data_IF_420193171634
#
_entry.id   IF_420193171634
#
_cell.length_a   1.000
_cell.length_b   1.000
_cell.length_c   1.000
_cell.angle_alpha   90.00
_cell.angle_beta   90.00
_cell.angle_gamma   90.00
#
_symmetry.space_group_name_H-M   'P 1'
#
loop_
_entity.id
_entity.type
_entity.pdbx_description
1 polymer ?
#
# COMPACT_ATOMS: atom_id res chain seq x y z
N UNK A 1 16.86 8.17 -20.21
CA UNK A 1 15.18 7.60 -19.50
C UNK A 1 14.40 6.50 -19.58
N UNK A 2 14.44 5.85 -18.51
CA UNK A 2 13.76 4.41 -18.29
C UNK A 2 12.43 4.67 -18.15
N UNK A 3 11.68 4.32 -19.57
CA UNK A 3 10.53 4.36 -19.16
C UNK A 3 10.01 3.26 -18.33
N UNK A 4 8.40 3.70 -17.34
CA UNK A 4 8.39 2.38 -16.56
C UNK A 4 7.25 1.93 -17.24
N UNK A 5 8.05 0.24 -17.40
CA UNK A 5 7.07 -0.88 -18.47
C UNK A 5 5.61 -1.37 -17.25
N UNK A 6 4.61 -1.97 -17.68
CA UNK A 6 3.71 -1.85 -17.03
C UNK A 6 3.61 -2.93 -15.54
N UNK A 7 4.84 -3.40 -15.94
CA UNK A 7 5.19 -4.50 -14.47
C UNK A 7 5.89 -3.63 -13.31
N UNK A 8 6.64 -2.62 -13.83
CA UNK A 8 6.85 -1.40 -13.04
C UNK A 8 6.08 -0.02 -12.78
N UNK A 9 4.62 -0.42 -13.36
CA UNK A 9 3.43 0.48 -13.11
C UNK A 9 2.23 -0.14 -12.15
N UNK A 10 2.54 -1.40 -11.82
CA UNK A 10 1.37 -2.13 -11.24
C UNK A 10 2.61 -2.46 -9.64
N UNK A 11 3.58 -2.55 -10.28
CA UNK A 11 4.44 -2.66 -9.18
C UNK A 11 4.95 -1.22 -7.78
N UNK A 12 4.78 -0.26 -8.66
CA UNK A 12 4.40 1.26 -8.27
C UNK A 12 3.26 1.29 -7.64
N UNK A 13 2.35 1.17 -7.86
CA UNK A 13 0.82 1.40 -7.62
C UNK A 13 0.85 0.15 -6.14
N UNK A 14 1.66 -0.96 -6.06
CA UNK A 14 1.59 -1.90 -4.67
C UNK A 14 2.21 -0.47 -4.10
N UNK A 15 3.30 0.27 -4.13
CA UNK A 15 4.43 0.34 -3.37
C UNK A 15 4.35 1.41 -2.15
N UNK A 16 3.28 2.80 -3.09
CA UNK A 16 2.77 4.15 -2.06
C UNK A 16 1.77 4.02 -1.25
N UNK A 17 1.44 3.45 -0.77
CA UNK A 17 0.46 3.63 0.24
C UNK A 17 1.35 2.77 1.99
N UNK A 18 1.39 3.75 2.82
CA UNK A 18 2.29 2.53 3.77
C UNK A 18 0.77 1.84 4.63
N UNK A 19 1.41 0.79 4.87
CA UNK A 19 1.15 -0.25 6.06
C UNK A 19 0.16 -0.96 6.19
N UNK A 20 -0.12 -2.09 4.66
CA UNK A 20 -1.24 -2.84 4.39
C UNK A 20 -0.65 -4.09 3.77
N UNK A 21 -1.46 -5.05 4.31
CA UNK A 21 -1.79 -6.30 3.83
C UNK A 21 -2.68 -6.34 2.20
N UNK A 22 -2.56 -7.96 2.07
CA UNK A 22 -3.27 -8.07 0.95
C UNK A 22 -5.09 -7.31 0.93
N UNK A 23 -5.68 -7.41 2.16
CA UNK A 23 -6.72 -7.36 2.32
C UNK A 23 -6.93 -5.71 2.41
N UNK A 24 -6.19 -4.86 1.86
CA UNK A 24 -6.58 -3.37 1.95
C UNK A 24 -5.69 -2.91 0.33
N UNK A 25 -5.90 -3.69 -0.60
CA UNK A 25 -4.95 -3.70 -2.11
C UNK A 25 -6.25 -2.48 -2.62
N UNK A 26 -7.24 -3.17 -2.83
CA UNK A 26 -8.62 -2.35 -3.36
C UNK A 26 -8.68 -1.13 -3.17
N UNK A 27 -8.45 -0.88 -1.82
CA UNK A 27 -8.44 0.77 -1.04
C UNK A 27 -7.12 1.56 -1.48
N UNK A 28 -6.03 0.30 -1.46
CA UNK A 28 -4.68 1.16 -1.71
C UNK A 28 -4.97 1.43 -3.38
N UNK A 29 -5.09 0.63 -4.00
CA UNK A 29 -5.61 1.29 -5.46
C UNK A 29 -6.23 2.28 -5.99
N UNK A 30 -7.64 3.08 -5.52
CA UNK A 30 -8.32 3.84 -5.48
C UNK A 30 -7.40 5.12 -4.64
N UNK A 31 -6.95 5.01 -3.13
CA UNK A 31 -5.90 6.21 -2.98
C UNK A 31 -5.13 6.30 -3.59
N UNK A 32 -4.38 5.65 -4.48
CA UNK A 32 -3.05 6.23 -5.65
C UNK A 32 -4.47 6.94 -6.77
N UNK A 33 -5.19 6.24 -6.83
CA UNK A 33 -5.79 7.43 -8.20
C UNK A 33 -5.79 8.32 -7.88
N UNK A 34 -6.49 8.64 -6.81
CA UNK A 34 -6.75 9.84 -6.21
C UNK A 34 -5.59 10.69 -5.87
N UNK A 35 -4.33 10.15 -5.76
CA UNK A 35 -2.88 11.10 -5.77
C UNK A 35 -2.24 11.29 -6.76
N UNK A 36 -2.65 10.37 -8.01
CA UNK A 36 -2.30 9.96 -9.27
C UNK A 36 -2.88 11.35 -9.88
N UNK A 37 -4.63 11.29 -9.92
CA UNK A 37 -5.26 12.36 -10.40
C UNK A 37 -5.19 14.03 -9.67
N UNK A 38 -4.17 14.47 -8.94
CA UNK A 38 -3.70 15.35 -9.00
C UNK A 38 -3.81 16.43 -7.35
N UNK A 39 -4.82 14.97 -6.45
CA UNK A 39 -4.20 15.58 -5.42
C UNK A 39 -3.24 15.58 -4.27
N UNK A 40 -2.71 16.24 -3.53
CA UNK A 40 -1.47 16.11 -2.50
C UNK A 40 -1.60 14.91 -1.98
N UNK A 41 -0.48 14.54 -1.83
CA UNK A 41 -0.51 12.85 -0.82
C UNK A 41 -0.73 13.55 0.65
N UNK A 42 -0.71 14.16 1.48
CA UNK A 42 -0.96 14.48 2.46
C UNK A 42 -2.81 15.14 2.86
N UNK A 43 -3.47 15.77 1.57
CA UNK A 43 -4.53 16.18 1.49
C UNK A 43 -5.44 14.96 1.70
N UNK A 44 -5.18 13.55 1.18
CA UNK A 44 -5.59 12.59 0.69
C UNK A 44 -5.41 12.06 2.41
N UNK A 45 -6.77 11.62 2.78
CA UNK A 45 -7.73 10.31 4.11
C UNK A 45 -7.02 9.67 3.70
N UNK A 46 -6.76 8.46 4.66
CA UNK A 46 -6.47 7.53 4.95
C UNK A 46 -8.04 6.57 5.71
N UNK A 47 -8.47 5.31 4.84
CA UNK A 47 -9.03 4.94 5.76
C UNK A 47 -8.36 3.15 5.94
N UNK A 48 -8.97 2.39 7.08
CA UNK A 48 -8.30 1.29 7.26
C UNK A 48 -8.71 0.05 6.21
N UNK A 49 -9.92 0.57 5.60
CA UNK A 49 -10.63 -0.62 4.67
C UNK A 49 -11.32 -0.02 3.88
N UNK A 50 -12.24 -0.64 2.44
CA UNK A 50 -13.05 -0.40 2.18
C UNK A 50 -14.58 0.49 2.52
N UNK A 51 -14.76 -0.70 3.60
CA UNK A 51 -15.68 -0.62 3.95
C UNK A 51 -16.17 1.13 4.76
N UNK A 52 -14.96 1.08 5.67
CA UNK A 52 -14.57 2.18 6.38
C UNK A 52 -14.73 3.69 5.12
N UNK A 53 -14.20 3.84 4.09
CA UNK A 53 -14.35 4.19 3.40
C UNK A 53 -15.65 4.74 2.80
N UNK A 54 -16.56 3.42 2.27
CA UNK A 54 -18.20 3.29 2.00
C UNK A 54 -18.74 3.82 2.93
N UNK A 55 -18.65 3.47 4.22
CA UNK A 55 -19.11 4.49 5.85
C UNK A 55 -18.68 6.25 5.62
N UNK A 56 -17.83 6.39 5.20
CA UNK A 56 -17.49 8.14 5.26
C UNK A 56 -17.97 8.34 3.85
N UNK A 57 -18.12 7.31 2.67
CA UNK A 57 -18.87 7.93 1.16
C UNK A 57 -20.38 8.14 1.08
N UNK A 58 -20.78 9.18 -0.13
CA UNK A 58 -22.21 9.51 -0.25
C UNK A 58 -22.91 8.56 -1.20
N UNK A 59 -23.25 7.42 -0.81
CA UNK A 59 -23.79 6.68 -2.15
C UNK A 59 -24.77 7.08 -2.56
N UNK A 60 -24.94 7.66 -4.18
CA UNK A 60 -25.16 8.20 -5.04
C UNK A 60 -26.84 7.36 -5.40
N UNK A 61 -26.15 6.16 -5.85
CA UNK A 61 -27.28 4.47 -6.50
C UNK A 61 -26.95 3.59 -6.43
N UNK A 62 -27.99 2.95 -6.57
CA UNK A 62 -27.52 1.42 -6.41
C UNK A 62 -27.71 0.70 -7.87
N UNK A 63 -28.04 1.43 -8.62
CA UNK A 63 -28.07 1.67 -9.92
C UNK A 63 -26.76 1.84 -10.79
N UNK A 64 -25.94 0.93 -11.24
CA UNK A 64 -24.42 1.21 -11.32
C UNK A 64 -24.56 2.03 -13.15
N UNK A 65 -25.51 1.38 -13.65
CA UNK A 65 -25.71 2.03 -15.17
C UNK A 65 -25.56 3.57 -15.34
N UNK A 66 -25.73 4.73 -14.09
CA UNK A 66 -25.82 5.92 -13.81
C UNK A 66 -24.36 6.32 -13.14
N UNK A 67 -23.15 5.34 -13.04
CA UNK A 67 -21.74 5.88 -12.71
C UNK A 67 -21.17 6.38 -13.61
N UNK A 68 -20.68 8.04 -13.23
CA UNK A 68 -19.44 8.42 -14.39
C UNK A 68 -18.20 7.90 -13.84
N UNK A 69 -17.18 7.85 -15.09
CA UNK A 69 -15.98 7.50 -14.84
C UNK A 69 -15.24 8.36 -14.23
N UNK A 70 -14.86 7.15 -12.86
CA UNK A 70 -14.05 7.91 -11.72
C UNK A 70 -14.85 7.51 -10.24
N UNK A 71 -15.99 7.11 -10.72
CA UNK A 71 -16.74 7.13 -9.56
C UNK A 71 -16.09 5.55 -8.92
N UNK A 72 -16.76 5.55 -7.91
CA UNK A 72 -16.60 4.11 -6.96
C UNK A 72 -17.44 3.48 -6.23
N UNK A 73 -16.97 2.35 -6.98
CA UNK A 73 -18.08 0.73 -6.80
C UNK A 73 -18.05 -0.13 -5.75
N UNK A 74 -18.90 -0.11 -4.39
CA UNK A 74 -18.72 -0.91 -3.60
C UNK A 74 -19.55 -2.13 -3.44
N UNK A 75 -18.69 -2.77 -2.84
CA UNK A 75 -19.54 -4.19 -2.20
C UNK A 75 -19.57 -4.68 -1.16
N UNK A 76 -20.52 -5.33 -0.25
CA UNK A 76 -19.89 -6.10 1.07
C UNK A 76 -19.62 -7.21 0.54
N UNK A 77 -18.33 -7.35 0.71
CA UNK A 77 -17.87 -8.89 1.34
C UNK A 77 -18.38 -9.48 2.59
N UNK A 78 -18.62 -10.99 2.78
CA UNK A 78 -18.69 -11.29 4.28
C UNK A 78 -17.21 -10.98 4.95
N UNK A 79 -16.15 -11.02 4.88
CA UNK A 79 -15.02 -10.60 5.31
C UNK A 79 -15.17 -9.50 5.54
N UNK A 80 -14.27 -8.49 6.55
CA UNK A 80 -14.59 -6.94 7.62
C UNK A 80 -14.50 -5.92 6.60
N UNK A 81 -13.83 -6.25 5.43
CA UNK A 81 -13.38 -4.94 4.55
C UNK A 81 -13.86 -5.01 3.74
N UNK A 82 -15.03 -5.21 3.02
CA UNK A 82 -15.39 -4.67 1.82
C UNK A 82 -14.70 -4.67 0.50
N UNK A 83 -15.44 -4.33 -0.27
CA UNK A 83 -14.61 -4.30 -1.62
C UNK A 83 -14.93 -2.86 -2.24
N UNK A 84 -13.88 -2.11 -2.95
CA UNK A 84 -13.74 -1.07 -3.70
C UNK A 84 -13.11 -0.97 -4.87
N UNK A 85 -13.80 -0.77 -6.13
CA UNK A 85 -13.36 -0.57 -7.64
C UNK A 85 -13.72 0.85 -8.43
N UNK A 86 -12.97 1.49 -9.20
CA UNK A 86 -13.25 2.38 -9.95
C UNK A 86 -13.75 2.19 -11.40
N UNK A 87 -15.20 2.96 -11.22
CA UNK A 87 -15.48 3.26 -12.94
C UNK A 87 -14.55 3.52 -13.87
N UNK A 88 -14.92 2.95 -15.32
CA UNK A 88 -13.97 3.11 -16.64
C UNK A 88 -14.74 3.68 -17.58
N UNK A 89 -16.43 3.55 -17.42
CA UNK A 89 -17.29 3.68 -18.70
C UNK A 89 -17.82 2.40 -18.46
N UNK A 90 -19.45 2.69 -19.18
CA UNK A 90 -19.95 1.32 -19.63
C UNK A 90 -20.18 0.24 -18.81
N UNK A 91 -19.96 0.36 -17.15
CA UNK A 91 -19.86 -0.12 -16.37
C UNK A 91 -19.17 -1.26 -15.73
N UNK A 92 -17.52 -0.99 -16.78
CA UNK A 92 -16.44 -1.82 -16.05
C UNK A 92 -15.56 -1.12 -15.25
N UNK A 93 -15.19 -1.54 -14.41
CA UNK A 93 -14.08 -0.97 -13.06
C UNK A 93 -13.25 -1.81 -13.15
N UNK A 94 -11.97 -0.90 -12.73
CA UNK A 94 -10.89 -1.21 -12.42
C UNK A 94 -10.69 -1.34 -10.90
N UNK A 95 -9.86 -2.62 -10.37
CA UNK A 95 -10.03 -2.90 -9.52
C UNK A 95 -8.79 -4.32 -9.03
N UNK A 96 -8.37 -3.83 -7.63
CA UNK A 96 -7.67 -5.52 -7.38
C UNK A 96 -8.51 -6.23 -6.83
N UNK A 97 -8.50 -7.32 -7.48
CA UNK A 97 -9.11 -8.96 -6.77
C UNK A 97 -8.42 -9.90 -7.67
N UNK A 98 -8.73 -11.09 -7.10
CA UNK A 98 -8.68 -12.43 -7.55
C UNK A 98 -9.61 -12.90 -8.74
N UNK A 99 -10.56 -12.11 -8.73
CA UNK A 99 -11.87 -12.43 -9.87
C UNK A 99 -11.81 -11.52 -10.77
N UNK A 100 -10.60 -10.41 -11.01
CA UNK A 100 -10.85 -9.80 -12.52
C UNK A 100 -10.58 -10.92 -13.32
N UNK A 101 -10.74 -10.28 -14.76
CA UNK A 101 -9.71 -10.46 -15.77
C UNK A 101 -8.47 -9.90 -15.62
N UNK A 102 -7.24 -10.60 -15.70
CA UNK A 102 -6.02 -10.39 -15.55
C UNK A 102 -5.61 -9.85 -17.19
N UNK A 103 -5.60 -9.12 -16.45
CA UNK A 103 -5.04 -7.90 -18.16
C UNK A 103 -3.63 -7.29 -17.62
N UNK A 104 -3.31 -6.74 -16.36
CA UNK A 104 -2.06 -5.96 -15.77
C UNK A 104 -1.40 -7.30 -14.65
N UNK A 105 -1.80 -7.99 -14.38
CA UNK A 105 -1.04 -8.75 -13.44
C UNK A 105 -1.14 -8.62 -11.75
N UNK A 106 -0.67 -9.95 -10.93
CA UNK A 106 -1.11 -9.49 -9.44
C UNK A 106 -1.92 -9.34 -9.19
N UNK A 107 -3.43 -10.11 -9.51
CA UNK A 107 -4.97 -9.13 -9.50
C UNK A 107 -5.73 -7.79 -9.35
N UNK A 108 -4.55 -7.36 -10.19
CA UNK A 108 -5.26 -5.92 -10.62
C UNK A 108 -5.61 -5.99 -12.94
N UNK A 109 -6.93 -5.84 -12.41
CA UNK A 109 -7.77 -6.10 -14.17
C UNK A 109 -9.00 -5.09 -13.78
N UNK A 110 -9.79 -5.31 -15.12
CA UNK A 110 -11.16 -4.80 -15.68
C UNK A 110 -12.19 -5.45 -15.24
N UNK A 111 -13.31 -5.20 -14.92
CA UNK A 111 -14.24 -6.58 -15.15
C UNK A 111 -15.42 -5.57 -15.27
N UNK A 112 -17.01 -6.06 -15.69
CA UNK A 112 -17.95 -5.67 -15.39
C UNK A 112 -18.96 -5.54 -14.10
N UNK A 113 -19.36 -4.34 -13.28
CA UNK A 113 -19.92 -4.83 -12.24
C UNK A 113 -20.45 -6.14 -11.99
N UNK A 114 -21.70 -6.11 -12.92
CA UNK A 114 -22.75 -6.57 -12.98
C UNK A 114 -21.57 -8.65 -12.95
N UNK A 115 -20.98 -8.73 -13.73
CA UNK A 115 -20.01 -9.72 -13.79
C UNK A 115 -19.29 -9.74 -12.79
N UNK A 116 -18.39 -9.20 -11.84
CA UNK A 116 -17.69 -9.20 -10.34
C UNK A 116 -18.81 -9.70 -9.73
N UNK A 117 -20.29 -9.14 -9.24
CA UNK A 117 -20.92 -9.12 -8.58
C UNK A 117 -21.22 -10.92 -8.48
N UNK A 118 -21.80 -11.32 -9.99
CA UNK A 118 -21.81 -12.63 -10.63
C UNK A 118 -21.18 -13.48 -9.85
N UNK A 119 -19.70 -13.63 -10.06
CA UNK A 119 -18.22 -14.30 -9.75
C UNK A 119 -18.34 -14.51 -8.29
N UNK A 120 -18.32 -13.62 -7.52
CA UNK A 120 -18.13 -13.44 -6.36
C UNK A 120 -18.77 -13.73 -5.51
N UNK A 121 -20.82 -13.29 -5.41
CA UNK A 121 -21.99 -13.29 -4.86
C UNK A 121 -21.65 -12.38 -4.01
N UNK A 122 -21.04 -10.96 -3.93
CA UNK A 122 -21.13 -10.27 -2.90
C UNK A 122 -22.31 -9.33 -3.19
N UNK A 123 -22.19 -8.46 -1.91
CA UNK A 123 -23.67 -7.66 -2.31
C UNK A 123 -23.26 -6.18 -2.77
N UNK A 124 -23.41 -5.98 -3.69
CA UNK A 124 -23.55 -4.86 -4.39
C UNK A 124 -24.07 -3.65 -3.36
N UNK A 125 -23.68 -2.64 -2.90
CA UNK A 125 -23.95 -1.13 -2.21
C UNK A 125 -24.12 -0.11 -2.62
N UNK A 126 -23.98 0.05 -4.25
CA UNK A 126 -24.08 1.04 -5.01
C UNK A 126 -22.55 1.67 -5.31
N UNK A 127 -22.66 2.52 -5.95
CA UNK A 127 -21.59 3.84 -5.56
C UNK A 127 -21.59 4.97 -5.71
N UNK A 128 -20.58 5.99 -5.59
CA UNK A 128 -20.15 7.76 -4.95
C UNK A 128 -19.51 7.57 -5.78
N UNK A 129 -19.34 9.12 -5.98
CA UNK A 129 -18.65 10.19 -6.74
C UNK A 129 -17.17 10.64 -6.04
N UNK A 130 -16.95 9.61 -4.85
CA UNK A 130 -15.86 10.17 -3.63
C UNK A 130 -16.11 8.95 -2.84
N UNK A 131 -14.47 8.19 -2.63
CA UNK A 131 -13.57 7.55 -1.59
C UNK A 131 -13.53 8.19 -0.39
N UNK A 132 -14.72 7.96 0.45
CA UNK A 132 -14.71 8.76 1.38
C UNK A 132 -14.99 10.22 1.50
N UNK A 133 -14.32 10.82 1.36
CA UNK A 133 -14.01 12.39 1.79
C UNK A 133 -13.09 12.44 0.32
N UNK A 134 -12.50 11.64 -0.39
CA UNK A 134 -11.64 11.62 -1.34
C UNK A 134 -12.45 11.83 -2.35
N UNK A 135 -11.97 13.15 -3.61
CA UNK A 135 -12.38 12.96 -4.88
C UNK A 135 -11.53 11.98 -5.49
N UNK A 136 -12.03 11.90 -6.61
CA UNK A 136 -11.25 10.67 -7.78
C UNK A 136 -11.69 11.98 -8.75
N UNK A 137 -10.82 12.07 -9.32
CA UNK A 137 -10.75 13.42 -10.97
C UNK A 137 -10.31 12.34 -12.07
N UNK A 138 -10.88 11.24 -12.47
CA UNK A 138 -10.75 10.75 -13.36
C UNK A 138 -11.69 11.38 -15.09
N UNK A 139 -10.49 11.62 -15.87
CA UNK A 139 -10.91 12.25 -16.94
C UNK A 139 -11.24 10.95 -18.34
N UNK A 140 -12.12 11.16 -19.21
CA UNK A 140 -12.61 10.20 -19.58
C UNK A 140 -11.61 9.75 -21.44
N UNK A 141 -10.15 10.57 -20.87
CA UNK A 141 -9.15 9.72 -22.10
C UNK A 141 -8.69 9.07 -21.17
N UNK A 142 -8.67 8.91 -20.02
CA UNK A 142 -7.79 7.76 -19.32
C UNK A 142 -8.46 6.59 -19.19
N UNK A 143 -9.91 6.26 -19.68
CA UNK A 143 -10.50 5.60 -19.52
C UNK A 143 -10.63 4.31 -21.10
N UNK A 144 -10.26 4.79 -21.87
CA UNK A 144 -9.26 3.53 -23.03
C UNK A 144 -7.68 2.69 -22.60
N UNK A 145 -7.62 3.57 -22.22
CA UNK A 145 -5.94 3.87 -21.78
C UNK A 145 -5.85 2.96 -20.30
N UNK A 146 -6.67 2.70 -19.69
CA UNK A 146 -6.71 1.93 -18.13
C UNK A 146 -7.51 0.03 -19.06
N UNK A 147 -7.99 0.47 -20.11
CA UNK A 147 -8.67 -0.93 -20.63
C UNK A 147 -7.25 -1.45 -21.44
N UNK A 148 -6.65 -1.06 -21.68
CA UNK A 148 -5.14 -1.20 -22.29
C UNK A 148 -3.98 -1.59 -21.62
N UNK A 149 -2.90 -2.81 -21.18
CA UNK A 149 -2.42 -2.64 -20.44
C UNK A 149 -1.29 -1.19 -21.41
N UNK A 150 -1.04 -0.97 -21.94
CA UNK A 150 -0.57 0.08 -23.23
C UNK A 150 -0.56 1.29 -22.71
N UNK A 151 -2.27 1.52 -22.96
CA UNK A 151 -2.63 2.94 -22.76
C UNK A 151 -2.30 3.86 -21.41
N UNK A 152 -2.50 2.66 -19.91
CA UNK A 152 -2.72 3.46 -18.88
C UNK A 152 -1.49 4.12 -19.11
N UNK A 153 0.04 3.00 -19.55
CA UNK A 153 1.02 4.29 -19.45
C UNK A 153 1.08 5.65 -20.09
N UNK A 154 0.47 5.62 -21.09
CA UNK A 154 0.20 6.78 -21.73
C UNK A 154 -0.32 8.04 -21.52
N UNK A 155 -1.24 7.56 -20.53
CA UNK A 155 -2.41 8.70 -19.98
C UNK A 155 -2.10 9.26 -19.21
N UNK A 156 -0.98 9.04 -18.31
CA UNK A 156 -0.66 9.58 -17.43
C UNK A 156 0.21 10.82 -18.29
N UNK A 157 -0.17 11.85 -17.91
CA UNK A 157 1.10 13.50 -18.30
C UNK A 157 2.44 13.25 -17.73
N UNK A 158 3.23 13.62 -18.05
CA UNK A 158 4.81 13.70 -17.81
C UNK A 158 4.41 14.28 -16.46
N UNK A 159 3.79 14.98 -16.08
CA UNK A 159 4.14 15.55 -14.82
C UNK A 159 3.17 14.46 -13.77
N UNK A 160 2.07 13.23 -13.77
CA UNK A 160 1.77 11.89 -13.27
C UNK A 160 2.86 11.21 -13.13
N UNK A 161 3.67 10.85 -14.48
CA UNK A 161 4.66 10.30 -14.56
C UNK A 161 6.26 10.76 -13.97
N UNK A 162 6.08 12.12 -13.41
CA UNK A 162 7.34 12.33 -13.10
C UNK A 162 7.48 12.72 -11.57
N UNK A 163 6.01 12.92 -11.40
CA UNK A 163 5.42 12.96 -9.52
C UNK A 163 5.63 11.19 -9.33
N UNK A 164 5.27 10.04 -9.93
CA UNK A 164 5.32 8.58 -10.40
C UNK A 164 7.19 8.16 -9.64
N UNK A 165 8.00 9.38 -10.39
CA UNK A 165 9.53 8.58 -10.60
C UNK A 165 10.03 9.30 -9.41
N UNK A 166 9.74 10.73 -9.11
CA UNK A 166 10.29 11.53 -8.12
C UNK A 166 9.74 10.39 -6.83
N UNK A 167 9.21 9.42 -6.69
CA UNK A 167 8.74 9.12 -4.89
C UNK A 167 9.42 7.80 -5.27
N UNK A 168 9.95 7.17 -6.85
CA UNK A 168 11.56 6.23 -6.58
C UNK A 168 12.60 6.28 -5.55
N UNK A 169 12.75 8.07 -6.30
CA UNK A 169 14.16 8.38 -5.45
C UNK A 169 13.90 8.71 -3.94
N UNK A 170 12.45 8.77 -3.75
CA UNK A 170 12.41 9.49 -2.36
C UNK A 170 12.29 7.97 -0.94
N UNK A 171 11.28 6.75 -1.82
CA UNK A 171 11.73 5.69 -0.79
C UNK A 171 12.97 5.08 -1.27
N UNK A 172 13.92 5.00 -2.03
CA UNK A 172 15.16 4.43 -2.50
C UNK A 172 16.13 5.34 -1.36
N UNK A 173 16.08 7.10 -1.32
CA UNK A 173 16.27 7.95 -0.16
C UNK A 173 16.18 7.35 1.17
N UNK A 174 14.55 7.10 1.34
CA UNK A 174 14.37 6.67 2.94
C UNK A 174 14.48 5.67 3.67
N UNK A 175 14.82 4.23 2.61
CA UNK A 175 14.81 3.11 2.77
C UNK A 175 16.47 2.76 2.83
N UNK A 176 17.23 3.73 2.39
CA UNK A 176 18.58 3.22 2.18
C UNK A 176 19.60 4.04 3.36
N UNK A 177 19.29 5.09 3.67
CA UNK A 177 19.93 6.26 4.49
C UNK A 177 19.15 6.27 6.22
N UNK A 178 18.33 6.18 5.89
CA UNK A 178 17.62 6.39 7.79
C UNK A 178 17.02 5.08 8.47
N UNK A 179 16.53 4.39 7.80
CA UNK A 179 16.26 2.86 8.64
C UNK A 179 17.13 1.51 8.82
N UNK A 180 17.91 1.48 7.89
CA UNK A 180 18.73 -0.09 7.44
C UNK A 180 19.77 0.01 8.53
N UNK A 181 20.59 1.59 8.59
CA UNK A 181 21.92 2.04 9.48
C UNK A 181 21.64 1.83 10.90
N UNK A 182 20.17 2.51 11.16
CA UNK A 182 19.76 3.02 12.67
C UNK A 182 19.77 1.78 13.54
N UNK A 183 18.61 0.89 12.86
CA UNK A 183 18.69 -0.35 13.45
C UNK A 183 19.49 -1.68 14.05
N UNK A 184 20.42 -1.50 12.49
CA UNK A 184 21.84 -2.31 12.63
C UNK A 184 23.15 -1.80 14.01
N UNK A 185 23.22 -1.01 13.86
CA UNK A 185 23.65 0.27 14.65
C UNK A 185 23.09 0.10 16.59
N UNK A 186 21.75 0.00 16.80
CA UNK A 186 20.83 0.18 17.49
C UNK A 186 21.73 -1.35 18.18
N UNK A 187 21.12 -2.68 17.57
CA UNK A 187 21.06 -3.82 17.73
C UNK A 187 22.21 -4.49 17.80
N UNK A 188 23.47 -3.69 17.06
CA UNK A 188 25.20 -4.04 17.27
C UNK A 188 25.43 -3.62 18.32
N UNK A 189 25.19 -2.63 18.81
CA UNK A 189 25.51 -1.90 19.99
C UNK A 189 25.15 -2.48 21.57
N UNK A 190 23.38 -3.03 21.72
CA UNK A 190 22.87 -3.52 22.72
C UNK A 190 23.32 -4.98 22.94
N UNK A 191 24.03 -5.65 21.85
CA UNK A 191 24.51 -6.90 21.69
C UNK A 191 26.16 -7.00 22.16
N UNK A 192 26.81 -5.92 21.41
CA UNK A 192 28.39 -5.88 22.63
C UNK A 192 28.01 -5.66 23.59
N UNK A 193 27.41 -4.75 24.19
CA UNK A 193 27.55 -4.19 25.64
C UNK A 193 26.86 -5.01 26.38
N UNK A 194 26.07 -6.27 26.29
CA UNK A 194 25.72 -7.37 26.82
C UNK A 194 26.63 -8.44 26.95
N UNK A 195 27.34 -8.77 25.88
CA UNK A 195 28.75 -9.24 25.61
C UNK A 195 29.91 -8.71 26.06
N UNK A 196 30.11 -7.49 26.46
CA UNK A 196 31.47 -6.84 27.30
C UNK A 196 30.86 -6.85 28.71
N UNK A 197 29.43 -7.05 29.45
CA UNK A 197 29.47 -6.74 29.99
C UNK A 197 29.46 -8.21 31.06
N UNK A 198 29.14 -9.35 30.39
CA UNK A 198 29.43 -10.97 30.77
C UNK A 198 31.08 -11.42 30.75
N UNK A 199 31.86 -10.64 29.61
CA UNK A 199 32.79 -10.82 29.80
C UNK A 199 33.40 -10.36 31.35
N UNK A 200 32.94 -9.21 31.46
CA UNK A 200 33.69 -7.70 32.50
C UNK A 200 33.15 -9.01 33.91
N UNK A 201 32.09 -9.24 33.90
CA UNK A 201 31.72 -10.27 35.29
C UNK A 201 32.13 -11.29 35.25
N UNK A 202 32.73 -11.93 34.26
CA UNK A 202 33.37 -12.99 34.26
C UNK A 202 35.17 -13.09 35.28
N UNK A 203 35.64 -12.04 34.58
CA UNK A 203 36.84 -11.37 34.88
C UNK A 203 36.78 -11.05 36.50
N UNK A 204 35.28 -10.41 37.24
CA UNK A 204 35.55 -9.80 38.05
C UNK A 204 35.44 -11.64 39.36
N UNK A 205 34.52 -12.56 39.09
CA UNK A 205 34.56 -13.70 39.46
C UNK A 205 35.84 -14.34 39.76
N UNK A 206 36.73 -14.27 38.71
CA UNK A 206 37.84 -14.86 38.40
C UNK A 206 38.91 -14.03 39.55
N UNK A 207 38.86 -12.59 39.26
CA UNK A 207 39.58 -11.89 40.44
C UNK A 207 39.36 -11.85 41.97
N UNK A 208 37.99 -12.25 42.12
CA UNK A 208 37.63 -12.04 43.53
C UNK A 208 38.11 -13.87 44.57
N UNK A 209 37.42 -14.86 43.21
CA UNK A 209 38.47 -16.27 43.22
C UNK A 209 40.07 -16.21 43.75
N UNK A 210 40.47 -15.35 43.07
CA UNK A 210 41.83 -15.43 43.46
C UNK A 210 42.53 -14.39 44.60
N UNK A 211 41.85 -13.49 44.92
CA UNK A 211 42.16 -12.57 45.91
C UNK A 211 41.78 -13.59 47.38
N UNK A 212 40.54 -14.64 47.65
CA UNK A 212 40.02 -15.35 48.53
C UNK A 212 41.71 -16.47 48.71
N UNK A 213 41.63 -16.88 47.47
CA UNK A 213 42.67 -17.79 47.95
C UNK A 213 44.17 -16.92 48.17
N UNK A 214 44.44 -15.92 48.11
CA UNK A 214 45.79 -15.11 48.64
C UNK A 214 45.10 -15.18 49.99
N UNK A 215 44.21 -14.39 50.44
CA UNK A 215 43.96 -14.48 52.01
C UNK A 215 43.97 -15.51 52.82
N UNK A 216 43.62 -16.65 52.12
CA UNK A 216 43.47 -17.84 52.75
C UNK A 216 44.84 -18.49 52.90
N UNK A 217 45.83 -17.89 52.08
CA UNK A 217 47.72 -18.30 51.57
C UNK A 217 48.36 -17.81 53.03
N UNK A 218 48.16 -16.46 53.22
CA UNK A 218 48.42 -15.52 53.93
C UNK A 218 48.18 -16.01 55.80
N UNK A 219 46.74 -16.54 55.94
CA UNK A 219 46.37 -16.85 57.49
C UNK A 219 46.96 -18.28 57.62
N UNK A 220 47.55 -18.64 57.14
CA UNK A 220 48.46 -20.05 57.32
C UNK A 220 50.40 -19.27 57.90
#
# INVERSE_FOLDING_TARGET
MTSLDTAGLSRKLRSTYPGRDWRGRCQQLVWNVVWLTGTPQHDIATYPDARAAYRASKIVSRDPSGAPVGACHWWWEPEPYGHVAIELGDNDVWMASGHVDDGHGDGLGVIGVREYTRRTGFTYLGWSVDNGINKITLSSGLTPAIKSQEGFLMALTEEQQKRMLKQSDLDAYARDKIMLPVLSRVEQRTFESLKLTREQSALIREQNALLTRIADALEK
#
